data_IF_581313939766
#
_entry.id   IF_581313939766
#
_cell.length_a   1.000
_cell.length_b   1.000
_cell.length_c   1.000
_cell.angle_alpha   90.00
_cell.angle_beta   90.00
_cell.angle_gamma   90.00
#
_symmetry.space_group_name_H-M   'P 1'
#
loop_
_entity.id
_entity.type
_entity.pdbx_description
1 polymer ?
#
# COMPACT_ATOMS: atom_id res chain seq x y z
N UNK A 1 -25.71 -24.95 -14.35
CA UNK A 1 -24.72 -24.44 -13.08
C UNK A 1 -25.58 -23.49 -12.22
N UNK A 2 -25.60 -24.24 -11.10
CA UNK A 2 -26.58 -23.02 -9.86
C UNK A 2 -25.53 -22.56 -9.55
N UNK A 3 -25.96 -20.94 -9.20
CA UNK A 3 -25.05 -20.26 -8.69
C UNK A 3 -26.05 -19.72 -7.25
N UNK A 4 -24.80 -19.77 -6.22
CA UNK A 4 -25.28 -19.15 -4.77
C UNK A 4 -25.45 -17.43 -5.12
N UNK A 5 -26.63 -16.82 -3.88
CA UNK A 5 -27.25 -15.46 -3.40
C UNK A 5 -26.27 -15.27 -2.81
N UNK A 6 -25.32 -14.07 -3.05
CA UNK A 6 -24.75 -13.73 -1.51
C UNK A 6 -25.87 -12.67 -0.82
N UNK A 7 -26.13 -13.41 -0.03
CA UNK A 7 -26.63 -12.40 1.66
C UNK A 7 -25.88 -11.66 2.76
N UNK A 8 -26.43 -10.02 2.28
CA UNK A 8 -25.45 -9.06 3.32
C UNK A 8 -26.60 -9.99 4.70
N UNK A 9 -25.20 -9.71 5.59
CA UNK A 9 -26.32 -10.21 7.34
C UNK A 9 -25.27 -8.62 8.16
N UNK A 10 -26.14 -8.53 9.28
CA UNK A 10 -25.83 -7.28 10.15
C UNK A 10 -24.51 -7.84 11.06
N UNK A 11 -23.57 -6.84 10.41
CA UNK A 11 -22.27 -6.89 11.13
C UNK A 11 -22.01 -6.98 12.48
N UNK A 12 -23.57 -6.68 13.52
CA UNK A 12 -23.53 -6.72 14.67
C UNK A 12 -23.59 -8.12 14.98
N UNK A 13 -23.83 -9.11 14.29
CA UNK A 13 -23.90 -10.54 14.56
C UNK A 13 -22.52 -11.11 14.39
N UNK A 14 -21.99 -10.78 13.82
CA UNK A 14 -20.39 -10.97 13.45
C UNK A 14 -19.71 -10.46 14.71
N UNK A 15 -19.19 -8.89 14.53
CA UNK A 15 -18.89 -8.38 15.92
C UNK A 15 -20.09 -7.74 16.84
N UNK A 16 -20.70 -8.05 18.28
CA UNK A 16 -21.09 -7.77 18.99
C UNK A 16 -20.71 -6.79 19.87
N UNK A 17 -19.24 -6.28 20.26
CA UNK A 17 -18.80 -5.34 20.71
C UNK A 17 -17.43 -4.86 19.45
N UNK A 18 -17.59 -3.72 19.59
CA UNK A 18 -16.57 -2.47 18.53
C UNK A 18 -15.06 -2.87 19.24
N UNK A 19 -14.76 -2.68 20.44
CA UNK A 19 -13.72 -2.13 21.33
C UNK A 19 -13.16 -4.17 21.23
N UNK A 20 -14.31 -5.16 21.68
CA UNK A 20 -13.57 -5.89 22.27
C UNK A 20 -13.71 -7.10 20.89
N UNK A 21 -14.38 -7.23 20.04
CA UNK A 21 -14.72 -8.23 18.83
C UNK A 21 -14.46 -7.56 17.61
N UNK A 22 -14.72 -6.68 17.10
CA UNK A 22 -14.09 -5.80 15.74
C UNK A 22 -12.96 -5.32 15.94
N UNK A 23 -12.19 -4.49 16.95
CA UNK A 23 -11.14 -4.12 16.42
C UNK A 23 -10.06 -5.17 17.18
N UNK A 24 -10.07 -6.24 18.10
CA UNK A 24 -9.33 -7.25 17.87
C UNK A 24 -9.18 -7.57 16.41
N UNK A 25 -10.38 -8.17 15.90
CA UNK A 25 -10.32 -9.12 14.61
C UNK A 25 -9.71 -8.08 13.47
N UNK A 26 -10.03 -6.81 13.61
CA UNK A 26 -9.24 -5.70 12.38
C UNK A 26 -7.69 -5.92 12.67
N UNK A 27 -7.56 -5.63 14.18
CA UNK A 27 -5.51 -6.13 14.76
C UNK A 27 -5.32 -7.07 14.02
N UNK A 28 -5.67 -8.05 13.69
CA UNK A 28 -4.97 -8.90 12.99
C UNK A 28 -4.24 -9.52 11.86
N UNK A 29 -3.18 -10.03 11.71
CA UNK A 29 -2.22 -9.88 10.68
C UNK A 29 -2.81 -9.91 9.55
N UNK A 30 -3.24 -11.30 9.33
CA UNK A 30 -4.62 -11.20 8.49
C UNK A 30 -5.26 -10.14 7.62
N UNK A 31 -6.28 -9.77 8.44
CA UNK A 31 -7.09 -8.57 8.60
C UNK A 31 -6.51 -7.06 7.96
N UNK A 32 -5.79 -7.18 9.66
CA UNK A 32 -5.10 -5.73 8.65
C UNK A 32 -4.59 -5.42 7.49
N UNK A 33 -4.03 -6.71 7.16
CA UNK A 33 -3.80 -7.00 5.33
C UNK A 33 -4.56 -6.86 4.29
N UNK A 34 -5.34 -7.17 4.92
CA UNK A 34 -6.95 -6.96 3.67
C UNK A 34 -7.34 -5.93 3.66
N UNK A 35 -7.12 -4.59 5.09
CA UNK A 35 -7.36 -3.66 5.32
C UNK A 35 -6.30 -2.75 4.11
N UNK A 36 -5.08 -3.20 4.61
CA UNK A 36 -4.03 -2.56 3.67
C UNK A 36 -4.18 -2.72 2.05
N UNK A 37 -4.47 -4.11 1.76
CA UNK A 37 -4.95 -4.25 0.38
C UNK A 37 -5.98 -3.55 -0.15
N UNK A 38 -7.17 -2.82 -0.21
CA UNK A 38 -8.28 -1.87 -0.46
C UNK A 38 -7.87 -0.80 -0.43
N UNK A 39 -6.58 -0.39 0.85
CA UNK A 39 -6.35 1.04 0.78
C UNK A 39 -4.97 1.18 -0.02
N UNK A 40 -4.38 0.66 -0.44
CA UNK A 40 -3.48 -0.33 -1.03
C UNK A 40 -1.53 0.35 -0.05
N UNK A 41 -1.63 0.19 0.78
CA UNK A 41 -1.10 0.44 1.83
C UNK A 41 -0.33 -0.43 2.39
N UNK A 42 0.52 -0.70 3.02
CA UNK A 42 1.54 -1.92 4.04
C UNK A 42 1.56 -2.17 4.97
N UNK A 43 0.55 -2.17 5.59
CA UNK A 43 0.24 -2.09 7.51
C UNK A 43 1.34 -2.67 8.39
N UNK A 44 1.75 -2.49 8.55
CA UNK A 44 2.96 -2.96 10.17
C UNK A 44 2.58 -2.46 10.97
N UNK A 45 3.49 -3.13 12.19
CA UNK A 45 3.64 -2.02 13.70
C UNK A 45 2.43 -1.75 14.11
N UNK A 46 1.60 -2.56 14.19
CA UNK A 46 0.07 -2.58 14.61
C UNK A 46 0.26 -2.33 16.26
N UNK A 47 -0.62 -1.43 16.96
CA UNK A 47 -1.12 -1.20 17.82
C UNK A 47 -2.27 -1.19 18.36
N UNK A 48 -3.56 -1.55 19.37
CA UNK A 48 -4.72 -1.61 19.88
C UNK A 48 -4.41 -0.18 20.77
N UNK A 49 -5.71 0.42 20.78
CA UNK A 49 -5.58 1.18 22.09
C UNK A 49 -4.99 2.33 22.74
N UNK A 50 -4.16 2.77 21.73
CA UNK A 50 -2.98 4.00 21.86
C UNK A 50 -3.93 5.24 22.95
N UNK A 51 -2.92 5.38 23.79
CA UNK A 51 -3.63 6.35 24.53
C UNK A 51 -2.80 8.05 23.13
N UNK A 52 -3.82 9.40 22.94
CA UNK A 52 -3.87 10.64 22.63
C UNK A 52 -4.44 11.34 24.15
N UNK A 53 -3.76 11.57 24.72
CA UNK A 53 -3.85 12.62 25.81
C UNK A 53 -4.90 11.60 27.23
N UNK A 54 -5.86 12.26 26.88
CA UNK A 54 -6.96 11.66 28.02
C UNK A 54 -7.69 10.88 27.20
N UNK A 55 -7.70 10.63 25.59
CA UNK A 55 -8.60 9.56 24.93
C UNK A 55 -7.79 8.29 24.12
N UNK A 56 -8.12 6.76 23.65
CA UNK A 56 -7.61 6.28 23.03
C UNK A 56 -8.55 6.43 21.55
N UNK A 57 -7.48 5.69 20.83
CA UNK A 57 -7.33 5.53 19.38
C UNK A 57 -7.28 4.40 19.14
N UNK A 58 -8.38 3.56 18.65
CA UNK A 58 -8.78 2.44 18.42
C UNK A 58 -7.32 1.68 17.76
N UNK A 59 -6.55 1.75 16.69
CA UNK A 59 -5.69 1.51 16.48
C UNK A 59 -5.07 2.19 15.80
N UNK A 60 -3.44 1.89 15.67
CA UNK A 60 -2.60 2.61 15.51
C UNK A 60 -1.32 1.81 14.51
N UNK A 61 -1.14 1.68 13.35
CA UNK A 61 0.11 1.26 12.45
C UNK A 61 0.66 2.38 11.84
N UNK A 62 1.56 1.55 10.79
CA UNK A 62 2.83 2.35 10.13
C UNK A 62 2.65 1.78 8.60
N UNK A 63 2.58 2.59 7.91
CA UNK A 63 3.10 2.22 6.06
C UNK A 63 4.53 1.80 6.14
N UNK A 64 4.59 0.70 5.89
CA UNK A 64 6.10 -0.37 5.91
C UNK A 64 6.72 0.48 5.25
N UNK A 65 6.62 1.58 4.19
CA UNK A 65 7.56 1.77 3.21
C UNK A 65 8.06 3.12 3.23
N UNK A 66 6.99 4.16 3.87
CA UNK A 66 6.93 5.36 4.03
C UNK A 66 7.34 5.75 5.87
N UNK A 67 7.09 4.79 6.50
CA UNK A 67 7.05 4.63 7.71
C UNK A 67 6.11 5.83 8.29
N UNK A 68 5.04 5.86 7.86
CA UNK A 68 4.16 7.06 7.77
C UNK A 68 3.30 6.57 8.71
N UNK A 69 2.87 7.31 9.63
CA UNK A 69 2.18 6.85 10.74
C UNK A 69 0.55 6.95 10.24
N UNK A 70 -0.36 5.94 10.25
CA UNK A 70 -1.48 5.33 10.02
C UNK A 70 -2.34 5.00 11.21
N UNK A 71 -3.66 6.32 11.47
CA UNK A 71 -4.42 5.77 12.49
C UNK A 71 -5.42 5.27 11.37
N UNK A 72 -6.51 4.66 12.23
CA UNK A 72 -7.62 3.82 12.18
C UNK A 72 -9.23 3.76 13.45
N UNK A 73 -9.65 4.40 13.01
CA UNK A 73 -10.94 4.23 14.19
C UNK A 73 -11.96 3.96 13.22
N UNK A 74 -13.04 3.06 14.07
CA UNK A 74 -13.77 1.89 13.55
C UNK A 74 -15.15 2.24 14.65
N UNK A 75 -16.01 2.32 13.77
CA UNK A 75 -17.49 2.20 14.16
C UNK A 75 -18.34 1.22 14.05
N UNK A 76 -19.39 0.52 14.87
CA UNK A 76 -20.38 -0.47 14.50
C UNK A 76 -21.27 0.25 14.44
N UNK A 77 -21.10 1.82 14.04
CA UNK A 77 -22.69 2.33 14.17
C UNK A 77 -22.65 2.94 12.94
N UNK A 78 -23.88 3.83 12.29
CA UNK A 78 -23.75 4.84 11.31
C UNK A 78 -22.68 6.15 11.83
N UNK A 79 -22.07 6.71 10.74
CA UNK A 79 -20.85 7.30 11.31
C UNK A 79 -21.88 9.18 11.90
N UNK A 80 -20.92 9.32 12.67
CA UNK A 80 -21.58 10.49 13.40
C UNK A 80 -20.61 11.56 14.09
N UNK A 81 -20.34 12.98 14.05
CA UNK A 81 -20.23 13.80 14.49
C UNK A 81 -18.93 13.85 15.64
N UNK A 82 -19.55 12.63 16.34
CA UNK A 82 -18.19 12.50 17.85
C UNK A 82 -17.01 11.95 16.90
N UNK A 83 -17.08 11.11 16.46
CA UNK A 83 -15.97 10.04 15.37
C UNK A 83 -15.11 11.24 14.41
N UNK A 84 -16.28 11.76 13.77
CA UNK A 84 -15.02 12.89 12.63
C UNK A 84 -14.58 13.76 13.77
N UNK A 85 -15.12 14.25 15.13
CA UNK A 85 -14.23 14.61 15.82
C UNK A 85 -13.10 14.49 16.45
N UNK A 86 -13.22 12.82 17.15
CA UNK A 86 -11.87 11.88 17.23
C UNK A 86 -10.74 12.05 16.24
N UNK A 87 -11.07 11.47 14.90
CA UNK A 87 -9.78 11.24 14.01
C UNK A 87 -9.28 12.55 13.83
N UNK A 88 -9.71 13.21 13.78
CA UNK A 88 -8.99 14.62 13.40
C UNK A 88 -8.12 15.33 15.16
N UNK A 89 -8.43 15.27 15.99
CA UNK A 89 -8.10 15.08 17.57
C UNK A 89 -6.81 14.48 17.59
N UNK A 90 -7.05 12.95 17.09
CA UNK A 90 -6.29 12.08 17.11
C UNK A 90 -5.22 12.20 15.94
N UNK A 91 -5.18 12.69 15.04
CA UNK A 91 -4.30 12.88 13.86
C UNK A 91 -3.40 13.62 14.10
N UNK A 92 -3.82 14.47 14.65
CA UNK A 92 -3.11 15.79 14.94
C UNK A 92 -2.25 15.73 16.49
N UNK A 93 -2.75 14.65 17.68
CA UNK A 93 -1.96 14.54 18.43
C UNK A 93 -1.05 13.30 18.68
N UNK A 94 -1.24 12.30 17.37
CA UNK A 94 -0.14 11.60 16.67
C UNK A 94 0.86 11.47 15.72
N UNK A 95 0.32 12.75 14.98
CA UNK A 95 1.11 13.50 13.68
C UNK A 95 0.91 12.09 12.43
N UNK A 96 -0.49 11.80 12.39
CA UNK A 96 -0.88 10.84 11.28
C UNK A 96 -1.51 11.10 10.22
N UNK A 97 -0.36 10.65 9.39
CA UNK A 97 -0.52 11.05 8.16
C UNK A 97 -1.20 10.48 7.00
N UNK A 98 -1.77 9.36 7.75
CA UNK A 98 -2.94 8.95 7.22
C UNK A 98 -4.29 8.24 7.93
N UNK A 99 -5.37 8.64 7.78
CA UNK A 99 -6.13 8.26 8.59
C UNK A 99 -7.41 7.74 7.79
N UNK A 100 -7.68 6.49 8.85
CA UNK A 100 -9.01 5.57 7.93
C UNK A 100 -10.31 5.31 8.95
N UNK A 101 -11.20 5.97 8.47
CA UNK A 101 -12.32 5.51 9.62
C UNK A 101 -13.18 4.91 8.59
N UNK A 102 -13.68 3.71 8.94
CA UNK A 102 -14.66 2.34 9.22
C UNK A 102 -15.86 2.68 9.96
N UNK A 103 -16.78 2.25 9.37
CA UNK A 103 -18.16 2.58 9.94
C UNK A 103 -19.32 1.82 9.55
N UNK A 104 -20.22 1.56 9.95
CA UNK A 104 -21.48 0.44 9.54
C UNK A 104 -22.05 1.21 7.86
N UNK A 105 -22.11 2.26 8.30
CA UNK A 105 -23.05 3.52 7.14
C UNK A 105 -22.30 4.55 6.95
N UNK A 106 -22.00 5.16 5.94
CA UNK A 106 -21.63 6.45 5.86
C UNK A 106 -22.72 7.26 5.28
N UNK A 107 -22.76 8.42 6.21
CA UNK A 107 -23.63 9.76 5.78
C UNK A 107 -22.94 10.45 5.26
N UNK A 108 -23.71 10.72 4.13
CA UNK A 108 -23.39 11.61 3.00
C UNK A 108 -22.70 13.12 3.51
N UNK A 109 -23.34 13.53 4.20
CA UNK A 109 -22.23 14.50 4.85
C UNK A 109 -21.39 14.20 5.22
N UNK A 110 -20.62 13.35 6.30
CA UNK A 110 -19.53 12.35 6.34
C UNK A 110 -18.48 12.68 5.31
N UNK A 111 -19.22 12.00 4.36
CA UNK A 111 -18.37 11.62 3.44
C UNK A 111 -18.37 12.97 2.83
N UNK A 112 -19.27 13.91 2.70
CA UNK A 112 -18.79 15.05 2.05
C UNK A 112 -17.72 15.60 2.70
N UNK A 113 -17.35 15.42 4.40
CA UNK A 113 -16.35 16.44 4.94
C UNK A 113 -15.37 15.87 4.70
N UNK A 114 -15.39 14.36 4.59
CA UNK A 114 -13.92 13.76 4.51
C UNK A 114 -13.44 13.68 2.84
N UNK A 115 -14.21 14.31 1.85
CA UNK A 115 -14.03 14.89 0.67
C UNK A 115 -13.10 15.95 0.81
N UNK A 116 -13.92 16.99 1.56
CA UNK A 116 -13.20 18.28 1.84
C UNK A 116 -12.03 18.52 2.42
N UNK A 117 -11.62 17.83 3.21
CA UNK A 117 -10.55 17.38 4.01
C UNK A 117 -9.63 17.35 3.37
N UNK A 118 -9.65 16.14 2.01
CA UNK A 118 -9.01 16.01 1.28
C UNK A 118 -8.13 16.55 0.04
N UNK A 119 -9.44 17.46 -0.13
CA UNK A 119 -9.60 18.57 -0.74
C UNK A 119 -8.50 20.00 -0.25
N UNK A 120 -8.34 20.17 1.15
CA UNK A 120 -7.87 21.28 1.38
C UNK A 120 -6.43 21.23 2.30
N UNK A 121 -6.35 20.02 2.88
CA UNK A 121 -4.78 19.49 3.39
C UNK A 121 -4.19 18.99 2.51
N UNK A 122 -2.42 19.27 2.97
CA UNK A 122 -1.37 18.73 1.58
C UNK A 122 -1.86 17.74 1.27
N UNK A 123 -0.23 17.34 0.76
CA UNK A 123 -0.09 15.80 -0.20
C UNK A 123 -0.20 14.77 1.42
N UNK A 124 0.48 15.64 2.22
CA UNK A 124 1.10 14.70 3.47
C UNK A 124 0.17 13.65 4.09
N UNK A 125 -0.61 14.25 4.06
CA UNK A 125 -2.64 13.86 4.82
C UNK A 125 -3.27 13.54 4.11
N UNK A 126 -3.99 12.13 4.59
CA UNK A 126 -4.84 11.67 3.83
C UNK A 126 -5.94 10.69 4.58
N UNK A 127 -6.89 11.23 3.89
CA UNK A 127 -8.37 10.29 5.10
C UNK A 127 -9.20 9.78 3.94
N UNK A 128 -9.47 8.48 4.78
CA UNK A 128 -10.02 7.96 4.15
C UNK A 128 -11.59 7.28 4.50
N UNK A 129 -12.46 7.13 4.14
CA UNK A 129 -13.60 6.66 4.62
C UNK A 129 -14.34 5.23 4.02
N UNK A 130 -14.65 4.41 5.24
CA UNK A 130 -14.85 2.67 4.27
C UNK A 130 -15.83 2.29 5.33
N UNK A 131 -16.83 1.69 4.57
CA UNK A 131 -17.86 0.58 5.10
C UNK A 131 -17.87 -0.60 4.76
N UNK A 132 -17.87 -0.82 6.68
CA UNK A 132 -17.77 -2.60 6.49
C UNK A 132 -18.87 -3.25 6.35
N UNK A 133 -18.86 -4.00 5.91
CA UNK A 133 -20.20 -5.07 5.21
C UNK A 133 -19.64 -6.78 5.59
N UNK A 134 -20.90 -7.10 6.00
CA UNK A 134 -20.42 -8.92 6.13
C UNK A 134 -21.45 -9.48 5.27
N UNK A 135 -21.27 -11.01 4.53
CA UNK A 135 -21.84 -11.58 3.24
C UNK A 135 -22.08 -12.95 3.59
N UNK A 136 -22.86 -13.85 3.27
CA UNK A 136 -22.52 -15.34 3.23
C UNK A 136 -22.98 -15.84 2.03
N UNK A 137 -22.62 -16.75 1.67
CA UNK A 137 -22.93 -17.94 0.56
C UNK A 137 -23.59 -18.99 1.22
N UNK A 138 -25.28 -19.55 0.91
CA UNK A 138 -25.37 -20.79 1.33
C UNK A 138 -25.26 -20.76 2.78
N UNK A 139 -24.61 -21.79 3.33
CA UNK A 139 -24.13 -22.42 4.95
C UNK A 139 -22.45 -22.16 5.03
N UNK A 140 -21.97 -20.72 4.10
CA UNK A 140 -20.39 -20.57 4.84
C UNK A 140 -20.52 -19.85 5.80
N UNK A 141 -19.28 -19.69 6.15
CA UNK A 141 -19.02 -18.25 7.18
C UNK A 141 -19.61 -17.07 6.97
N UNK A 142 -19.38 -16.10 7.60
CA UNK A 142 -19.24 -14.57 7.18
C UNK A 142 -17.96 -14.12 6.67
N UNK A 143 -18.85 -13.22 5.40
CA UNK A 143 -17.12 -12.77 5.09
C UNK A 143 -17.00 -11.71 4.99
N UNK A 144 -16.40 -10.58 5.57
CA UNK A 144 -16.11 -9.49 5.69
C UNK A 144 -16.11 -8.52 4.34
N UNK A 145 -16.23 -7.64 3.94
CA UNK A 145 -16.20 -6.81 2.93
C UNK A 145 -15.80 -4.98 3.51
N UNK A 146 -14.37 -4.80 2.97
CA UNK A 146 -14.67 -2.98 3.17
C UNK A 146 -14.82 -2.45 2.03
N UNK A 147 -16.07 -1.44 1.69
CA UNK A 147 -16.01 -0.86 0.65
C UNK A 147 -15.84 0.88 1.21
N UNK A 148 -14.89 1.12 -0.14
CA UNK A 148 -14.21 2.30 -0.03
C UNK A 148 -15.30 3.29 -0.05
N UNK A 149 -15.86 4.46 0.60
CA UNK A 149 -16.65 5.63 0.30
C UNK A 149 -16.29 6.65 -0.54
N UNK A 150 -15.02 6.88 0.55
CA UNK A 150 -14.02 8.25 0.23
C UNK A 150 -12.51 8.04 0.39
N UNK A 151 -11.76 8.48 -0.41
CA UNK A 151 -10.32 8.07 -0.55
C UNK A 151 -9.70 9.70 -0.85
N UNK A 152 -8.11 9.53 -1.01
CA UNK A 152 -7.48 10.78 -1.21
C UNK A 152 -7.84 10.91 -2.70
N UNK A 153 -7.72 12.19 -3.60
CA UNK A 153 -7.88 12.46 -4.47
C UNK A 153 -6.43 12.01 -5.73
N UNK A 154 -6.62 10.95 -6.37
CA UNK A 154 -5.57 10.86 -7.74
C UNK A 154 -4.60 11.74 -7.92
N UNK A 155 -3.73 12.06 -7.76
CA UNK A 155 -2.52 12.41 -8.05
C UNK A 155 -2.15 12.82 -9.40
N UNK A 156 -2.34 11.39 -10.03
CA UNK A 156 -2.16 10.87 -11.44
C UNK A 156 -3.44 12.15 -12.53
N UNK A 157 -4.58 12.43 -11.77
CA UNK A 157 -5.39 13.67 -12.39
C UNK A 157 -5.05 15.07 -11.87
N UNK A 158 -3.85 15.27 -10.60
CA UNK A 158 -3.43 16.81 -10.59
C UNK A 158 -2.08 16.98 -11.53
N UNK A 159 -1.08 15.81 -12.11
CA UNK A 159 -0.29 15.60 -12.32
C UNK A 159 0.11 15.99 -13.57
N UNK A 160 -1.57 15.31 -14.48
CA UNK A 160 -1.86 15.87 -16.02
C UNK A 160 -2.08 17.34 -16.27
N UNK A 161 -2.81 17.87 -15.06
CA UNK A 161 -2.83 19.54 -14.58
C UNK A 161 -1.72 19.88 -14.46
N UNK A 162 -0.64 19.38 -13.70
CA UNK A 162 0.79 20.42 -14.13
C UNK A 162 1.56 20.02 -15.08
N UNK A 163 1.32 19.04 -16.04
CA UNK A 163 1.89 18.76 -16.90
C UNK A 163 1.71 19.75 -18.26
N UNK A 164 -0.29 20.41 -17.90
CA UNK A 164 -0.63 20.84 -18.63
C UNK A 164 0.07 22.68 -18.80
N UNK A 165 0.22 22.73 -16.94
CA UNK A 165 1.06 24.08 -16.87
C UNK A 165 2.23 24.36 -17.05
N UNK A 166 3.45 23.07 -17.79
CA UNK A 166 4.97 23.39 -17.59
C UNK A 166 5.43 23.16 -16.42
N UNK A 167 4.64 22.87 -15.87
CA UNK A 167 6.08 22.54 -14.49
C UNK A 167 6.44 21.19 -14.48
N UNK A 168 6.17 20.12 -15.35
CA UNK A 168 7.21 19.06 -15.41
C UNK A 168 7.71 19.36 -16.49
N UNK A 169 9.31 18.93 -16.64
CA UNK A 169 9.99 18.37 -17.74
C UNK A 169 9.35 16.96 -18.15
N UNK A 170 9.94 16.71 -18.90
CA UNK A 170 9.66 15.57 -20.13
C UNK A 170 10.00 14.30 -19.62
N UNK A 171 11.00 14.18 -18.76
CA UNK A 171 11.48 12.67 -17.89
C UNK A 171 10.50 12.85 -16.97
N UNK A 172 10.41 13.48 -15.78
CA UNK A 172 9.28 13.65 -15.14
C UNK A 172 7.99 13.10 -15.28
N UNK A 173 7.33 13.75 -16.75
CA UNK A 173 6.04 13.40 -17.65
C UNK A 173 6.15 11.61 -18.45
N UNK A 174 7.27 11.27 -18.57
CA UNK A 174 7.65 10.30 -19.25
C UNK A 174 7.11 9.06 -17.56
N UNK A 175 8.06 8.82 -16.47
CA UNK A 175 8.09 8.87 -15.87
C UNK A 175 6.70 8.52 -14.89
N UNK A 176 5.53 9.45 -14.99
CA UNK A 176 4.43 9.46 -14.02
C UNK A 176 2.98 8.35 -15.58
N UNK A 177 3.89 8.23 -16.30
CA UNK A 177 3.10 8.21 -17.55
C UNK A 177 3.41 6.67 -17.55
N UNK A 178 4.38 5.99 -17.16
CA UNK A 178 5.38 4.87 -16.97
C UNK A 178 4.56 3.88 -15.84
N UNK A 179 4.48 4.48 -14.56
CA UNK A 179 4.33 4.46 -13.18
C UNK A 179 2.81 4.29 -13.34
N UNK A 180 1.76 5.00 -14.33
CA UNK A 180 0.54 5.02 -14.47
C UNK A 180 0.03 3.76 -15.21
N UNK A 181 0.69 3.25 -16.21
CA UNK A 181 0.25 2.40 -16.61
C UNK A 181 1.06 0.96 -16.09
N UNK A 182 1.85 1.24 -15.46
CA UNK A 182 2.13 0.00 -14.93
C UNK A 182 1.42 -0.44 -13.76
N UNK A 183 0.17 0.35 -12.73
CA UNK A 183 -0.42 0.70 -11.78
C UNK A 183 -1.77 -0.14 -13.15
N UNK A 184 -2.24 -0.14 -14.09
CA UNK A 184 -3.31 -0.12 -14.69
C UNK A 184 -3.02 -1.95 -14.63
N UNK A 185 -1.64 -2.68 -15.41
CA UNK A 185 -0.69 -3.74 -15.57
C UNK A 185 -1.17 -4.31 -14.08
N UNK A 186 -0.98 -4.18 -13.19
CA UNK A 186 -1.13 -4.51 -11.76
C UNK A 186 -2.60 -5.30 -11.01
N UNK A 187 -3.48 -3.68 -11.56
CA UNK A 187 -4.99 -3.88 -11.70
C UNK A 187 -5.43 -4.87 -12.74
N UNK A 188 -4.64 -5.17 -13.97
CA UNK A 188 -5.27 -6.37 -14.42
C UNK A 188 -4.96 -7.74 -14.21
N UNK A 189 -3.70 -7.73 -13.47
CA UNK A 189 -2.91 -8.60 -13.24
C UNK A 189 -3.84 -9.65 -11.73
N UNK A 190 -4.86 -8.92 -11.26
CA UNK A 190 -5.69 -8.70 -9.94
C UNK A 190 -4.59 -8.67 -9.11
N UNK A 191 -3.95 -7.44 -8.81
CA UNK A 191 -3.15 -6.18 -8.15
C UNK A 191 -2.18 -7.83 -7.13
N UNK A 192 -1.67 -8.22 -7.49
CA UNK A 192 -0.07 -9.06 -6.92
C UNK A 192 0.42 -8.04 -6.06
N UNK A 193 0.31 -7.34 -5.32
CA UNK A 193 0.97 -6.55 -4.68
C UNK A 193 0.59 -5.02 -4.78
N UNK A 194 0.24 -4.30 -3.40
CA UNK A 194 0.01 -2.88 -3.47
C UNK A 194 0.78 -1.77 -4.14
N UNK A 195 -0.37 -1.18 -5.04
CA UNK A 195 0.36 -0.25 -5.91
C UNK A 195 0.38 0.85 -5.25
N UNK A 196 1.26 1.50 -5.52
CA UNK A 196 1.42 3.23 -5.33
C UNK A 196 0.81 4.43 -5.68
N UNK A 197 0.76 5.27 -5.30
CA UNK A 197 0.63 6.67 -6.50
C UNK A 197 1.36 6.89 -7.46
N UNK A 198 1.19 7.21 -8.61
CA UNK A 198 1.97 6.99 -9.43
C UNK A 198 3.10 8.62 -9.09
N UNK A 199 4.60 8.62 -9.34
CA UNK A 199 5.09 9.97 -9.22
C UNK A 199 6.33 10.25 -10.19
N UNK A 200 7.07 11.12 -10.02
CA UNK A 200 7.82 11.75 -10.76
C UNK A 200 9.40 11.25 -11.03
N UNK A 201 9.27 10.16 -9.29
CA UNK A 201 10.26 9.70 -9.17
C UNK A 201 10.86 8.77 -10.19
N UNK A 202 12.10 8.22 -10.54
CA UNK A 202 12.64 7.23 -11.13
C UNK A 202 12.59 5.37 -10.54
N UNK A 203 11.99 5.57 -9.04
CA UNK A 203 11.93 4.29 -8.33
C UNK A 203 10.23 4.03 -8.35
N UNK A 204 10.07 2.85 -7.81
CA UNK A 204 8.61 2.87 -7.28
C UNK A 204 8.86 1.58 -6.54
N UNK A 205 8.95 1.54 -4.94
CA UNK A 205 8.97 0.99 -4.23
C UNK A 205 8.11 -0.54 -3.52
N UNK A 206 7.96 -1.53 -3.27
CA UNK A 206 7.06 -2.97 -3.09
C UNK A 206 7.51 -3.15 -1.71
N UNK A 207 6.57 -3.09 -1.21
CA UNK A 207 6.66 -3.98 0.61
C UNK A 207 7.06 -5.30 0.32
N UNK A 208 7.31 -5.75 1.22
CA UNK A 208 8.02 -7.14 1.70
C UNK A 208 7.80 -8.23 2.91
N UNK A 209 7.09 -7.06 4.04
CA UNK A 209 6.67 -7.48 5.11
C UNK A 209 7.32 -7.36 6.26
N UNK A 210 8.50 -6.10 6.37
CA UNK A 210 9.61 -5.59 6.94
C UNK A 210 9.96 -4.19 7.21
N UNK A 211 10.20 -3.16 7.71
CA UNK A 211 10.55 -1.94 7.59
C UNK A 211 12.05 -1.98 7.01
N UNK A 212 12.63 -2.99 7.16
CA UNK A 212 14.47 -3.28 7.29
C UNK A 212 14.53 -3.44 6.18
N UNK A 213 14.14 -3.53 4.92
CA UNK A 213 13.87 -3.83 3.34
C UNK A 213 13.03 -3.69 2.44
N UNK A 214 13.28 -3.64 1.44
CA UNK A 214 12.10 -3.37 -0.20
C UNK A 214 12.50 -3.55 -1.18
N UNK A 215 11.54 -3.84 -2.44
CA UNK A 215 12.09 -4.06 -3.68
C UNK A 215 11.75 -2.59 -4.23
N UNK A 216 12.76 -2.59 -4.55
CA UNK A 216 13.12 -1.17 -5.97
C UNK A 216 12.79 -1.36 -7.36
N UNK A 217 11.85 -0.65 -7.97
CA UNK A 217 11.70 -0.94 -9.48
C UNK A 217 12.20 0.80 -10.28
N UNK A 218 13.31 0.59 -10.25
CA UNK A 218 14.08 1.63 -10.97
C UNK A 218 14.67 1.84 -12.67
N UNK A 219 14.08 2.92 -13.14
CA UNK A 219 13.65 3.47 -14.58
C UNK A 219 15.25 3.91 -14.84
N UNK A 220 16.14 3.34 -15.53
CA UNK A 220 17.68 3.70 -15.73
C UNK A 220 17.43 3.94 -16.96
N UNK A 221 16.69 5.29 -17.67
CA UNK A 221 16.69 5.57 -18.95
C UNK A 221 18.31 5.87 -19.91
N UNK A 222 19.61 6.31 -18.99
CA UNK A 222 20.59 6.39 -19.18
C UNK A 222 21.01 5.31 -20.04
N UNK A 223 20.56 3.98 -19.34
CA UNK A 223 21.21 2.67 -19.71
C UNK A 223 19.96 1.80 -20.11
N UNK A 224 19.33 2.48 -20.83
CA UNK A 224 17.87 1.70 -21.49
C UNK A 224 17.63 0.33 -20.66
N UNK A 225 17.63 0.32 -19.42
CA UNK A 225 17.15 -0.57 -18.66
C UNK A 225 16.27 -0.21 -17.83
N UNK A 226 15.57 -1.63 -17.27
CA UNK A 226 14.93 -1.50 -15.76
C UNK A 226 15.45 -2.15 -14.51
N UNK A 227 15.90 -1.67 -13.42
CA UNK A 227 16.12 -2.65 -12.46
C UNK A 227 15.31 -2.81 -10.95
N UNK A 228 15.29 -4.04 -11.17
CA UNK A 228 14.63 -5.30 -9.78
C UNK A 228 15.85 -5.01 -8.78
N UNK A 229 15.15 -4.02 -7.30
CA UNK A 229 16.75 -4.39 -6.71
C UNK A 229 15.82 -4.82 -5.21
N UNK A 230 16.18 -5.55 -4.41
CA UNK A 230 16.08 -5.40 -3.10
C UNK A 230 16.72 -4.25 -2.49
N UNK A 231 16.85 -3.92 -1.74
CA UNK A 231 17.24 -2.47 -1.17
C UNK A 231 17.12 -2.65 0.04
N UNK A 232 18.28 -2.50 0.83
CA UNK A 232 18.16 -2.80 2.48
C UNK A 232 18.84 -1.74 2.99
N UNK A 233 18.44 -0.82 3.81
CA UNK A 233 18.80 0.64 4.16
C UNK A 233 19.48 0.43 5.70
N UNK A 234 20.71 0.73 6.12
CA UNK A 234 21.46 1.09 7.07
C UNK A 234 21.35 -0.69 7.95
N UNK A 235 21.19 -1.33 7.21
CA UNK A 235 21.21 -3.19 8.16
C UNK A 235 21.94 -3.52 6.61
N UNK A 236 23.24 -3.75 7.38
CA UNK A 236 24.52 -4.57 6.70
C UNK A 236 24.33 -5.99 7.10
N UNK A 237 23.83 -6.53 8.44
CA UNK A 237 23.57 -8.37 8.53
C UNK A 237 22.81 -8.51 8.41
N UNK A 238 21.22 -7.57 7.75
CA UNK A 238 20.38 -8.61 6.66
C UNK A 238 20.91 -8.64 5.39
N UNK A 239 22.01 -8.07 4.70
CA UNK A 239 22.45 -8.25 3.70
C UNK A 239 23.65 -9.64 3.71
N UNK A 240 24.37 -9.69 4.58
CA UNK A 240 25.13 -10.51 4.88
C UNK A 240 24.52 -12.24 5.04
N UNK A 241 22.93 -11.68 6.13
CA UNK A 241 22.10 -12.88 6.13
C UNK A 241 21.53 -13.61 4.80
N UNK A 242 21.22 -12.34 4.02
CA UNK A 242 20.73 -12.83 2.41
C UNK A 242 21.87 -13.71 1.92
N UNK A 243 23.60 -12.83 1.95
CA UNK A 243 24.44 -13.65 0.86
C UNK A 243 24.68 -14.98 1.47
N UNK A 244 24.89 -15.55 2.97
CA UNK A 244 24.53 -16.64 2.97
C UNK A 244 23.61 -17.59 2.45
N UNK A 245 22.51 -17.37 2.30
CA UNK A 245 22.03 -17.83 1.44
C UNK A 245 21.35 -17.75 -0.31
N UNK A 246 22.80 -17.18 -1.05
CA UNK A 246 22.97 -16.61 -1.81
C UNK A 246 22.64 -17.82 -2.97
N UNK A 247 22.98 -19.22 -2.66
CA UNK A 247 22.73 -20.13 -3.76
C UNK A 247 21.15 -20.75 -3.59
N UNK A 248 20.23 -20.46 -2.79
CA UNK A 248 19.35 -20.93 -2.44
C UNK A 248 18.09 -19.71 -2.92
N UNK A 249 18.40 -18.53 -3.05
CA UNK A 249 17.93 -17.19 -3.32
C UNK A 249 18.10 -17.25 -4.79
N UNK A 250 19.30 -17.65 -5.70
CA UNK A 250 19.47 -17.17 -6.92
C UNK A 250 18.64 -18.77 -7.63
N UNK A 251 18.24 -19.81 -6.82
CA UNK A 251 17.66 -21.14 -7.20
C UNK A 251 16.30 -20.79 -6.97
N UNK A 252 15.72 -20.11 -6.65
CA UNK A 252 14.57 -19.46 -5.75
C UNK A 252 13.89 -18.21 -7.03
N UNK A 253 14.95 -17.66 -7.39
CA UNK A 253 14.30 -16.56 -8.61
C UNK A 253 14.88 -17.47 -9.64
N UNK A 254 15.35 -18.20 -10.13
CA UNK A 254 15.76 -18.45 -11.65
C UNK A 254 16.77 -18.18 -11.99
N UNK A 255 17.45 -16.96 -11.37
CA UNK A 255 18.69 -16.09 -12.64
C UNK A 255 19.66 -15.73 -11.52
N UNK A 256 20.51 -15.82 -12.08
CA UNK A 256 21.92 -15.01 -11.23
C UNK A 256 21.43 -13.31 -10.59
N UNK A 257 21.96 -12.84 -9.44
CA UNK A 257 21.26 -11.64 -9.10
C UNK A 257 23.04 -10.82 -9.06
N UNK A 258 22.86 -9.63 -8.92
CA UNK A 258 24.12 -8.96 -8.57
C UNK A 258 23.90 -8.39 -7.15
N UNK A 259 24.87 -8.45 -6.39
CA UNK A 259 25.21 -8.72 -4.89
C UNK A 259 25.93 -8.03 -4.37
N UNK A 260 25.44 -6.19 -4.64
CA UNK A 260 26.66 -5.07 -3.91
C UNK A 260 25.86 -4.51 -2.78
N UNK A 261 26.88 -5.23 -1.64
CA UNK A 261 26.95 -4.59 -0.40
C UNK A 261 27.11 -3.03 -0.31
N UNK A 262 27.81 -2.54 -1.30
CA UNK A 262 27.99 -1.00 -1.32
C UNK A 262 28.95 -0.70 0.09
N UNK A 263 30.39 -0.87 0.39
CA UNK A 263 30.88 -0.81 1.32
C UNK A 263 31.41 0.59 1.65
N UNK A 264 31.08 1.04 2.47
CA UNK A 264 31.51 2.12 3.18
C UNK A 264 29.73 3.18 2.62
N UNK A 265 28.56 2.77 2.18
CA UNK A 265 27.67 3.19 2.09
C UNK A 265 26.45 3.00 3.25
N UNK A 266 25.67 3.40 3.59
CA UNK A 266 24.17 2.79 4.41
C UNK A 266 23.74 1.46 3.64
N UNK A 267 22.78 1.84 2.66
CA UNK A 267 22.47 1.01 1.98
C UNK A 267 23.16 -0.54 1.30
N UNK A 268 22.64 -1.36 0.80
CA UNK A 268 23.09 -2.67 0.18
C UNK A 268 21.81 -2.79 -0.83
N UNK A 269 22.37 -3.37 -2.06
CA UNK A 269 21.17 -4.02 -2.49
C UNK A 269 21.59 -5.45 -3.29
N UNK A 270 20.20 -5.78 -3.68
CA UNK A 270 20.80 -7.10 -4.41
C UNK A 270 19.84 -6.94 -5.72
N UNK A 271 20.09 -7.50 -6.85
CA UNK A 271 19.75 -6.60 -8.48
C UNK A 271 19.78 -7.63 -9.12
N UNK A 272 18.64 -7.68 -10.16
CA UNK A 272 18.47 -7.58 -11.64
C UNK A 272 17.95 -6.59 -12.72
N UNK A 273 18.27 -6.61 -13.93
CA UNK A 273 18.11 -5.58 -14.60
C UNK A 273 17.28 -6.32 -15.96
N UNK A 274 16.18 -5.44 -16.62
CA UNK A 274 15.18 -5.83 -17.63
C UNK A 274 15.62 -4.66 -18.93
N UNK A 275 16.34 -5.23 -19.99
CA UNK A 275 16.94 -4.11 -21.05
C UNK A 275 15.39 -3.88 -21.46
N UNK A 276 15.83 -3.12 -22.00
CA UNK A 276 14.66 -1.97 -23.19
C UNK A 276 13.60 -1.16 -22.97
N UNK A 277 14.12 -0.55 -21.83
CA UNK A 277 13.30 0.90 -21.76
C UNK A 277 13.82 2.21 -22.45
N UNK A 278 12.53 2.47 -23.21
CA UNK A 278 12.99 3.50 -23.51
C UNK A 278 11.73 4.79 -23.45
N UNK A 279 11.79 5.68 -23.34
CA UNK A 279 11.04 6.86 -22.78
C UNK A 279 9.93 7.43 -24.15
N UNK A 280 11.28 7.35 -25.56
CA UNK A 280 10.78 8.02 -26.86
C UNK A 280 9.93 6.82 -27.53
N UNK A 281 9.97 5.41 -26.98
CA UNK A 281 9.24 4.40 -27.93
C UNK A 281 8.69 3.43 -27.23
N UNK A 282 7.61 3.41 -26.44
CA UNK A 282 6.98 3.06 -25.83
C UNK A 282 6.11 1.44 -26.54
N UNK A 283 6.40 1.14 -27.66
CA UNK A 283 5.55 0.18 -28.36
C UNK A 283 5.80 -1.43 -27.39
N UNK A 284 6.87 -1.94 -26.48
CA UNK A 284 6.96 -2.59 -25.73
C UNK A 284 6.79 -2.48 -24.57
N UNK A 285 6.12 -1.40 -23.32
CA UNK A 285 6.09 -1.18 -21.92
C UNK A 285 5.11 -2.40 -21.67
N UNK A 286 4.18 -2.80 -22.48
CA UNK A 286 3.39 -4.19 -21.49
C UNK A 286 4.13 -5.35 -20.93
N UNK A 287 4.82 -5.60 -22.10
CA UNK A 287 5.84 -6.72 -22.02
C UNK A 287 7.01 -6.60 -21.10
N UNK A 288 7.63 -5.11 -20.70
CA UNK A 288 8.23 -4.81 -19.70
C UNK A 288 7.60 -5.04 -18.32
N UNK A 289 6.60 -4.21 -18.47
CA UNK A 289 5.26 -4.14 -17.16
C UNK A 289 5.13 -5.68 -16.64
N UNK A 290 5.04 -6.66 -17.58
CA UNK A 290 4.96 -8.01 -17.11
C UNK A 290 6.17 -8.51 -16.62
N UNK A 291 6.75 -8.30 -17.04
CA UNK A 291 8.24 -8.84 -16.63
C UNK A 291 8.82 -8.06 -15.40
N UNK A 292 8.47 -6.81 -15.23
CA UNK A 292 8.54 -6.35 -13.95
C UNK A 292 7.91 -7.09 -12.67
N UNK A 293 6.76 -7.59 -13.02
CA UNK A 293 5.52 -7.92 -12.09
C UNK A 293 6.08 -9.64 -12.15
N UNK A 294 6.60 -10.29 -13.06
CA UNK A 294 6.89 -11.55 -12.34
C UNK A 294 8.37 -11.62 -11.91
N UNK A 295 9.29 -10.43 -11.96
CA UNK A 295 10.40 -10.63 -11.35
C UNK A 295 10.26 -10.18 -9.87
N UNK A 296 9.57 -9.20 -9.30
CA UNK A 296 8.77 -8.58 -8.15
C UNK A 296 8.19 -9.60 -7.63
N UNK A 297 7.11 -10.23 -7.83
CA UNK A 297 7.06 -11.35 -7.21
C UNK A 297 7.72 -12.54 -6.77
N UNK A 298 8.79 -12.88 -7.80
CA UNK A 298 10.24 -13.78 -7.29
C UNK A 298 11.29 -13.38 -6.70
N UNK A 299 11.21 -12.15 -6.23
CA UNK A 299 11.75 -11.32 -5.20
C UNK A 299 11.04 -12.25 -3.92
N UNK A 300 10.13 -11.37 -3.96
CA UNK A 300 8.94 -11.48 -2.54
C UNK A 300 9.14 -12.92 -2.07
N UNK A 301 9.21 -13.61 -3.04
CA UNK A 301 9.05 -15.34 -2.67
C UNK A 301 10.52 -16.10 -2.30
N UNK A 302 11.34 -15.33 -2.77
CA UNK A 302 12.55 -15.81 -2.88
C UNK A 302 13.22 -15.13 -1.57
N UNK A 303 12.94 -14.27 -0.77
CA UNK A 303 13.86 -13.27 0.22
C UNK A 303 13.08 -13.34 1.50
N UNK A 304 11.64 -13.17 1.36
CA UNK A 304 10.54 -13.38 2.56
C UNK A 304 10.62 -14.62 3.66
N UNK A 305 11.20 -15.56 2.91
CA UNK A 305 12.01 -16.65 3.98
C UNK A 305 13.00 -16.56 5.05
N UNK A 306 13.87 -15.43 4.33
CA UNK A 306 15.42 -14.97 5.02
C UNK A 306 15.44 -13.25 6.09
N UNK A 307 13.64 -12.78 5.94
CA UNK A 307 13.67 -11.45 6.58
C UNK A 307 13.01 -12.18 8.22
#
# INVERSE_FOLDING_TARGET
MKLGKLKEIDIRKVWEHEQFDFSKWLASESNIQELGDVLNLSLTNVETEKFVGNYRCDILCQDELTGKTVLIENQLEPSNHDHLGKIITYASGLDAAVVVWIVAEAREEHASAIEWLNKHTDEEVSFFLLEIHAYTIGDSVPAPQFRIVEQPNDFAKAAKSLSQKGELNETQTCRLEFWTKLNEVIDQRGKPFNKRKPSTDHWYSVAVGTSQCHISIELVNKDHKIRIGLWIFDNKELFDTFAEHKEEIEKAVGFALDWDRLEGKKASVISTDIPGLNFSKQDNYPELMDEIIDKVLLFKKAFTPYI
#
